data_IF_909962587894
#
_entry.id   IF_909962587894
#
_cell.length_a   1.000
_cell.length_b   1.000
_cell.length_c   1.000
_cell.angle_alpha   90.00
_cell.angle_beta   90.00
_cell.angle_gamma   90.00
#
_symmetry.space_group_name_H-M   'P 1'
#
loop_
_entity.id
_entity.type
_entity.pdbx_description
1 polymer ?
#
# COMPACT_ATOMS: atom_id res chain seq x y z
N UNK A 1 -1.56 -8.96 -2.41
CA UNK A 1 -1.57 -8.67 -3.78
C UNK A 1 -0.02 -8.92 -4.60
N UNK A 2 0.19 -9.24 -5.20
CA UNK A 2 1.22 -9.86 -6.39
C UNK A 2 2.23 -8.71 -6.71
N UNK A 3 3.80 -9.14 -6.30
CA UNK A 3 4.32 -7.92 -6.49
C UNK A 3 4.90 -7.42 -7.73
N UNK A 4 4.01 -8.16 -8.92
CA UNK A 4 3.94 -7.67 -9.76
C UNK A 4 2.85 -6.69 -10.49
N UNK A 5 1.97 -6.90 -9.71
CA UNK A 5 0.65 -5.89 -9.66
C UNK A 5 1.26 -4.27 -8.92
N UNK A 6 1.99 -4.57 -8.11
CA UNK A 6 2.96 -2.79 -7.92
C UNK A 6 3.80 -2.11 -8.81
N UNK A 7 4.79 -3.38 -9.37
CA UNK A 7 5.76 -2.83 -10.35
C UNK A 7 5.13 -1.85 -11.15
N UNK A 8 3.94 -2.66 -11.91
CA UNK A 8 3.81 -2.11 -13.34
C UNK A 8 2.82 -0.36 -13.07
N UNK A 9 1.88 -0.28 -12.04
CA UNK A 9 1.66 0.95 -12.21
C UNK A 9 2.51 1.69 -11.55
N UNK A 10 3.78 1.43 -10.58
CA UNK A 10 4.46 2.50 -10.32
C UNK A 10 5.57 3.07 -11.59
N UNK A 11 5.92 2.00 -12.37
CA UNK A 11 6.31 2.33 -13.45
C UNK A 11 5.43 3.08 -14.48
N UNK A 12 5.05 2.93 -14.89
CA UNK A 12 3.70 3.91 -15.56
C UNK A 12 3.68 5.23 -14.65
N UNK A 13 3.65 5.34 -13.87
CA UNK A 13 3.56 6.84 -13.30
C UNK A 13 4.57 7.07 -13.49
N UNK A 14 6.11 6.52 -13.05
CA UNK A 14 7.36 6.91 -13.22
C UNK A 14 7.67 6.97 -14.91
N UNK A 15 6.79 7.13 -15.42
CA UNK A 15 6.88 7.56 -17.28
C UNK A 15 7.66 6.60 -17.98
N UNK A 16 8.23 5.33 -17.01
CA UNK A 16 8.98 4.81 -17.76
C UNK A 16 8.45 3.14 -18.54
N UNK A 17 9.41 2.79 -20.19
CA UNK A 17 9.00 2.08 -20.40
C UNK A 17 9.65 0.51 -19.81
N UNK A 18 9.29 -0.68 -20.54
CA UNK A 18 9.34 -2.25 -19.52
C UNK A 18 10.95 -1.99 -19.93
N UNK A 19 11.38 -1.66 -21.44
CA UNK A 19 12.58 -1.63 -21.91
C UNK A 19 13.34 -0.83 -20.58
N UNK A 20 13.63 0.63 -20.32
CA UNK A 20 13.91 1.48 -19.68
C UNK A 20 14.35 0.77 -18.45
N UNK A 21 13.28 0.13 -17.23
CA UNK A 21 13.67 -0.26 -16.47
C UNK A 21 14.16 -1.92 -16.54
N UNK A 22 14.01 -2.23 -17.49
CA UNK A 22 15.01 -3.57 -17.58
C UNK A 22 16.17 -3.40 -18.22
N UNK A 23 16.53 -2.36 -18.71
CA UNK A 23 18.25 -1.36 -18.82
C UNK A 23 18.26 -1.13 -17.53
N UNK A 24 17.86 -0.21 -16.50
CA UNK A 24 17.88 -0.02 -15.18
C UNK A 24 18.52 -0.93 -14.48
N UNK A 25 17.91 -2.10 -14.70
CA UNK A 25 17.82 -3.32 -13.48
C UNK A 25 19.01 -4.37 -14.03
N UNK A 26 19.59 -3.36 -14.74
CA UNK A 26 21.05 -4.90 -15.36
C UNK A 26 20.16 -5.81 -16.15
N UNK A 27 19.28 -6.18 -16.91
CA UNK A 27 18.73 -7.19 -17.40
C UNK A 27 19.09 -7.38 -18.94
N UNK A 28 19.76 -6.36 -19.67
CA UNK A 28 20.28 -6.70 -20.95
C UNK A 28 19.00 -6.84 -21.76
N UNK A 29 19.51 -7.37 -22.75
CA UNK A 29 18.44 -7.27 -24.29
C UNK A 29 17.05 -7.83 -23.95
N UNK A 30 17.01 -8.79 -23.18
CA UNK A 30 15.62 -9.62 -22.51
C UNK A 30 15.08 -9.22 -21.60
N UNK A 31 15.55 -7.66 -20.96
CA UNK A 31 14.88 -6.95 -19.66
C UNK A 31 13.63 -6.71 -19.76
N UNK A 32 13.59 -5.92 -21.11
CA UNK A 32 11.60 -5.68 -21.41
C UNK A 32 11.02 -6.99 -20.87
N UNK A 33 11.48 -8.04 -21.70
CA UNK A 33 10.30 -9.28 -21.94
C UNK A 33 10.28 -10.09 -20.24
N UNK A 34 11.26 -9.59 -19.39
CA UNK A 34 11.56 -10.05 -18.24
C UNK A 34 10.43 -9.38 -17.02
N UNK A 35 10.79 -8.02 -17.71
CA UNK A 35 9.75 -6.75 -16.45
C UNK A 35 8.48 -7.13 -17.04
N UNK A 36 7.84 -7.82 -18.20
CA UNK A 36 6.63 -7.82 -18.73
C UNK A 36 6.27 -9.21 -17.98
N UNK A 37 7.07 -10.10 -17.92
CA UNK A 37 6.93 -11.88 -17.00
C UNK A 37 6.40 -10.96 -15.49
N UNK A 38 7.35 -9.89 -14.80
CA UNK A 38 7.00 -9.90 -12.93
C UNK A 38 5.57 -8.96 -13.43
N UNK A 39 5.18 -8.08 -14.22
CA UNK A 39 4.02 -7.43 -14.06
C UNK A 39 3.01 -8.20 -14.42
N UNK A 40 3.28 -9.62 -15.01
CA UNK A 40 1.68 -10.09 -15.17
C UNK A 40 2.13 -11.17 -14.44
N UNK A 41 2.58 -11.10 -13.21
CA UNK A 41 2.88 -12.41 -12.40
C UNK A 41 3.61 -13.54 -12.84
N UNK A 42 3.49 -14.00 -14.09
CA UNK A 42 4.02 -15.32 -14.82
C UNK A 42 5.34 -15.51 -14.19
N UNK A 43 6.05 -14.42 -13.55
CA UNK A 43 7.63 -14.67 -12.73
C UNK A 43 7.46 -13.84 -11.44
N UNK A 44 8.18 -14.65 -10.44
CA UNK A 44 8.50 -13.93 -9.36
C UNK A 44 9.74 -13.38 -9.23
N UNK A 45 10.18 -12.41 -9.16
CA UNK A 45 11.64 -11.46 -9.10
C UNK A 45 12.41 -11.93 -8.09
N UNK A 46 13.52 -12.61 -7.59
CA UNK A 46 14.41 -12.90 -6.12
C UNK A 46 14.99 -11.11 -5.71
N UNK A 47 14.65 -11.36 -4.28
CA UNK A 47 15.20 -10.92 -3.76
C UNK A 47 15.79 -9.24 -3.92
N UNK A 48 16.89 -9.87 -4.44
CA UNK A 48 18.19 -8.94 -5.31
C UNK A 48 17.52 -8.18 -6.73
N UNK A 49 16.74 -8.81 -7.45
CA UNK A 49 15.94 -8.18 -8.53
C UNK A 49 14.92 -7.40 -7.72
N UNK A 50 14.34 -7.66 -6.47
CA UNK A 50 13.20 -6.53 -6.11
C UNK A 50 13.75 -5.27 -5.59
N UNK A 51 15.18 -5.55 -4.99
CA UNK A 51 15.65 -4.39 -4.58
C UNK A 51 16.55 -3.30 -5.97
N UNK A 52 16.80 -3.83 -6.54
CA UNK A 52 17.37 -3.32 -7.98
C UNK A 52 16.21 -2.59 -8.72
N UNK A 53 14.96 -3.56 -8.81
CA UNK A 53 13.43 -2.66 -9.36
C UNK A 53 13.36 -1.21 -8.39
N UNK A 54 13.09 -1.70 -6.77
CA UNK A 54 12.61 -1.04 -5.81
C UNK A 54 13.99 0.30 -6.28
N UNK A 55 14.71 0.53 -6.80
CA UNK A 55 16.04 1.14 -6.53
C UNK A 55 15.52 2.24 -7.95
N UNK A 56 15.51 1.38 -9.57
CA UNK A 56 15.37 1.96 -10.48
C UNK A 56 14.12 2.40 -10.42
N UNK A 57 12.48 2.41 -9.50
CA UNK A 57 12.07 3.24 -9.62
C UNK A 57 11.62 3.95 -8.31
N UNK A 58 12.54 4.81 -7.76
CA UNK A 58 12.74 5.26 -6.89
C UNK A 58 11.75 5.57 -6.04
N UNK A 59 11.48 3.83 -5.40
CA UNK A 59 10.89 3.64 -3.90
C UNK A 59 11.31 2.65 -3.11
N UNK A 60 10.95 2.49 -1.83
CA UNK A 60 11.34 1.87 -0.82
C UNK A 60 11.15 0.05 -0.76
N UNK A 61 12.40 -0.69 -0.46
CA UNK A 61 11.93 -2.00 -1.24
C UNK A 61 10.71 -2.45 -0.78
N UNK A 62 10.51 -2.33 0.83
CA UNK A 62 9.28 -2.87 1.43
C UNK A 62 7.64 -2.33 0.70
N UNK A 63 8.18 -1.34 -0.07
CA UNK A 63 7.05 -0.75 -0.97
C UNK A 63 6.42 -2.55 -2.03
N UNK A 64 7.43 -3.02 -2.39
CA UNK A 64 7.42 -4.16 -3.50
C UNK A 64 7.34 -5.48 -2.51
N UNK A 65 8.17 -5.87 -1.63
CA UNK A 65 8.47 -6.78 -0.89
C UNK A 65 6.84 -6.97 -0.20
N UNK A 66 6.17 -6.77 0.40
CA UNK A 66 5.33 -6.95 0.78
C UNK A 66 4.18 -8.04 0.03
N UNK A 67 4.97 -9.13 0.86
CA UNK A 67 4.36 -10.27 0.32
C UNK A 67 3.01 -10.58 0.17
N UNK A 68 2.78 -11.36 -0.50
CA UNK A 68 0.80 -11.18 -1.29
C UNK A 68 0.22 -11.86 -0.75
N UNK A 69 -0.29 -12.36 0.41
CA UNK A 69 -1.60 -12.72 1.07
C UNK A 69 -2.33 -11.31 2.01
N UNK A 70 -2.90 -9.94 1.27
CA UNK A 70 -3.02 -9.14 1.45
C UNK A 70 -4.78 -9.34 1.60
N UNK A 71 -5.09 -10.34 1.90
CA UNK A 71 -6.62 -10.78 2.18
C UNK A 71 -7.03 -9.53 3.54
N UNK A 72 -8.07 -9.41 3.66
CA UNK A 72 -8.65 -8.74 5.15
C UNK A 72 -8.34 -9.97 5.96
N UNK A 73 -8.44 -11.09 5.75
CA UNK A 73 -8.07 -12.25 6.89
C UNK A 73 -6.88 -12.12 7.23
N UNK A 74 -5.47 -11.95 6.43
CA UNK A 74 -4.52 -11.42 7.34
C UNK A 74 -4.28 -10.63 7.72
N UNK A 75 -4.71 -9.46 7.54
CA UNK A 75 -4.66 -8.27 7.97
C UNK A 75 -5.50 -8.42 9.68
N UNK A 76 -6.70 -8.92 9.59
CA UNK A 76 -7.70 -9.34 10.56
C UNK A 76 -6.31 -10.73 11.73
N UNK A 77 -5.57 -11.58 11.25
CA UNK A 77 -4.86 -11.97 11.73
C UNK A 77 -3.75 -11.35 12.46
N UNK A 78 -3.69 -10.92 12.12
CA UNK A 78 -2.57 -9.51 12.36
C UNK A 78 -2.81 -8.73 13.59
N UNK A 79 -3.96 -8.36 13.49
CA UNK A 79 -4.72 -7.33 14.58
C UNK A 79 -5.20 -8.43 16.02
N UNK A 80 -5.25 -9.60 15.73
CA UNK A 80 -5.60 -10.50 16.91
C UNK A 80 -4.12 -11.22 17.69
N UNK A 81 -2.95 -10.90 16.92
CA UNK A 81 -1.69 -11.27 17.29
C UNK A 81 -1.34 -9.92 17.98
N UNK A 82 -1.38 -8.83 17.74
CA UNK A 82 -1.24 -7.05 18.16
C UNK A 82 -1.82 -7.20 19.90
N UNK A 83 -3.16 -7.64 19.48
CA UNK A 83 -4.07 -7.54 20.32
C UNK A 83 -4.07 -8.59 21.84
N UNK A 84 -2.95 -9.74 21.43
CA UNK A 84 -2.86 -10.92 22.24
C UNK A 84 -1.72 -10.48 23.25
N UNK A 85 -0.52 -9.85 22.10
CA UNK A 85 0.62 -9.36 22.97
C UNK A 85 0.06 -8.17 23.57
N UNK A 86 -0.71 -7.22 23.14
CA UNK A 86 -0.57 -5.72 24.16
C UNK A 86 -2.62 -5.79 23.61
N UNK A 87 -3.27 -6.00 24.85
CA UNK A 87 -4.53 -6.17 25.10
C UNK A 87 -5.45 -4.38 25.14
N UNK A 88 -4.24 -3.55 25.38
CA UNK A 88 -4.66 -2.24 25.78
C UNK A 88 -4.50 -1.39 23.80
N UNK A 89 -3.87 -1.86 23.08
CA UNK A 89 -3.32 -1.58 21.76
C UNK A 89 -4.43 -1.73 21.39
N UNK A 90 -5.23 -2.18 20.73
CA UNK A 90 -6.76 -2.26 20.27
C UNK A 90 -8.27 -2.23 20.44
N UNK A 91 -8.96 -1.46 20.14
CA UNK A 91 -10.19 -0.82 21.19
C UNK A 91 -11.04 -1.18 19.87
N UNK A 92 -12.20 -2.04 19.73
CA UNK A 92 -13.23 -2.20 18.96
C UNK A 92 -14.24 -1.25 19.15
N UNK A 93 -15.01 -0.58 18.85
CA UNK A 93 -15.86 0.15 19.17
C UNK A 93 -17.00 0.02 18.13
N UNK A 94 -18.17 -0.05 18.16
CA UNK A 94 -19.76 -0.58 17.36
C UNK A 94 -19.97 1.00 17.03
N UNK A 95 -20.21 1.05 15.75
CA UNK A 95 -20.74 2.11 15.53
C UNK A 95 -22.33 2.11 15.25
N UNK A 96 -22.85 3.37 15.62
CA UNK A 96 -23.96 3.69 15.64
C UNK A 96 -24.57 5.02 14.67
N UNK A 97 -25.76 5.07 14.81
CA UNK A 97 -26.21 6.55 14.11
C UNK A 97 -26.20 7.67 15.27
N UNK A 98 -26.12 7.40 16.25
CA UNK A 98 -25.73 8.10 17.68
C UNK A 98 -24.42 8.50 17.70
N UNK A 99 -23.44 7.88 17.55
CA UNK A 99 -22.04 8.31 17.64
C UNK A 99 -21.09 8.12 16.58
N UNK A 100 -21.53 8.34 15.10
CA UNK A 100 -20.95 8.18 14.36
C UNK A 100 -21.48 9.86 13.65
N UNK A 101 -19.92 10.38 13.72
CA UNK A 101 -19.79 11.50 12.42
C UNK A 101 -19.56 11.26 11.23
N UNK A 102 -19.38 10.22 10.84
CA UNK A 102 -18.84 9.67 9.79
C UNK A 102 -20.39 9.66 8.49
N UNK A 103 -20.39 10.08 7.50
CA UNK A 103 -21.04 9.61 6.19
C UNK A 103 -21.84 8.16 6.11
N UNK A 104 -21.43 8.10 7.42
CA UNK A 104 -22.64 6.35 7.03
C UNK A 104 -24.12 6.04 6.05
N UNK A 105 -23.93 5.43 5.42
CA UNK A 105 -25.23 5.69 4.78
C UNK A 105 -25.98 4.50 5.75
N UNK A 106 -27.27 4.70 6.24
CA UNK A 106 -27.86 4.74 6.97
C UNK A 106 -28.45 2.75 7.01
N UNK A 107 -28.15 2.19 6.01
CA UNK A 107 -29.18 0.96 5.52
C UNK A 107 -27.60 -0.37 6.21
N UNK A 108 -26.87 -0.20 6.78
CA UNK A 108 -26.24 -1.12 7.30
C UNK A 108 -25.68 -0.96 8.64
N UNK A 109 -26.47 -1.95 9.34
CA UNK A 109 -26.89 -1.79 10.56
C UNK A 109 -25.35 -2.14 11.65
N UNK A 110 -24.16 -2.51 10.90
CA UNK A 110 -22.83 -3.26 12.14
C UNK A 110 -21.64 -2.95 11.68
N UNK A 111 -21.14 -1.51 12.00
CA UNK A 111 -20.15 -1.05 11.45
C UNK A 111 -19.18 -0.98 12.66
N UNK A 112 -18.20 -1.69 12.84
CA UNK A 112 -16.90 -1.64 13.77
C UNK A 112 -15.89 -0.99 13.40
N UNK A 113 -15.49 0.39 14.05
CA UNK A 113 -14.33 0.99 14.06
C UNK A 113 -13.24 0.32 14.86
N UNK A 114 -12.21 0.14 14.63
CA UNK A 114 -10.90 0.12 15.08
C UNK A 114 -10.15 0.80 15.15
N UNK A 115 -10.07 1.23 16.92
CA UNK A 115 -9.11 2.19 17.42
C UNK A 115 -7.71 1.59 17.53
N UNK A 116 -6.37 1.88 17.28
CA UNK A 116 -5.14 1.46 17.43
C UNK A 116 -4.56 2.78 18.52
N UNK A 117 -4.17 2.31 19.78
CA UNK A 117 -3.66 2.91 20.60
C UNK A 117 -2.26 3.39 20.87
N UNK A 118 -1.44 3.68 19.41
CA UNK A 118 -0.14 3.64 18.78
C UNK A 118 0.01 5.34 18.57
N UNK A 119 1.06 5.68 19.21
CA UNK A 119 1.13 7.13 18.80
C UNK A 119 1.83 7.18 17.51
N UNK A 120 2.76 6.69 17.69
CA UNK A 120 3.18 6.77 15.46
C UNK A 120 2.46 6.41 14.87
N UNK A 121 1.40 5.14 14.95
CA UNK A 121 0.61 4.83 14.33
C UNK A 121 -0.53 5.65 14.20
N UNK A 122 -0.95 6.61 14.66
CA UNK A 122 -1.77 7.19 14.79
C UNK A 122 -1.48 8.64 13.89
N UNK A 123 -0.15 9.27 14.40
CA UNK A 123 0.30 10.03 13.44
C UNK A 123 0.16 10.03 11.47
N UNK A 124 0.36 8.43 11.24
CA UNK A 124 0.58 7.84 9.81
C UNK A 124 -0.75 7.72 9.68
N UNK A 125 -1.92 7.36 10.39
CA UNK A 125 -2.92 7.70 9.97
C UNK A 125 -3.89 8.72 10.06
N UNK A 126 -3.30 10.23 10.72
CA UNK A 126 -3.89 11.42 10.75
C UNK A 126 -2.95 12.17 9.26
N UNK A 127 -1.64 11.92 9.18
CA UNK A 127 -1.11 12.08 7.36
C UNK A 127 -1.94 11.79 6.36
N UNK A 128 -2.38 9.95 6.65
CA UNK A 128 -3.35 9.92 5.31
C UNK A 128 -4.25 10.31 5.36
N UNK A 129 -5.42 10.37 6.38
CA UNK A 129 -6.50 11.13 6.12
C UNK A 129 -6.20 12.71 5.61
N UNK A 130 -4.99 13.72 5.96
CA UNK A 130 -4.87 14.56 5.75
C UNK A 130 -5.05 14.92 4.01
N UNK A 131 -3.92 13.71 3.43
CA UNK A 131 -3.94 13.63 1.93
C UNK A 131 -5.16 12.99 1.60
N UNK A 132 -5.93 11.96 2.00
CA UNK A 132 -7.14 11.93 1.29
C UNK A 132 -8.36 13.14 1.50
N UNK A 133 -8.17 14.32 2.13
CA UNK A 133 -8.86 15.31 2.38
C UNK A 133 -8.48 16.41 1.02
N UNK A 134 -7.21 16.35 1.06
CA UNK A 134 -6.53 17.32 -0.18
C UNK A 134 -6.80 16.91 -1.46
N UNK A 135 -6.47 15.44 -1.46
CA UNK A 135 -6.93 15.12 -3.11
C UNK A 135 -8.88 14.72 -3.23
N UNK A 136 -9.74 15.13 -2.21
CA UNK A 136 -11.09 15.49 -2.11
C UNK A 136 -11.45 16.43 -2.41
N UNK A 137 -10.67 17.39 -1.92
CA UNK A 137 -10.90 19.09 -1.85
C UNK A 137 -10.35 19.22 -3.57
N UNK A 138 -9.74 18.43 -3.93
CA UNK A 138 -9.14 18.66 -5.88
C UNK A 138 -7.88 19.56 -5.25
N UNK A 139 -7.06 19.90 -4.18
CA UNK A 139 -5.76 20.49 -3.74
C UNK A 139 -4.53 19.91 -4.20
N UNK A 140 -5.00 18.36 -4.62
CA UNK A 140 -3.72 17.46 -4.83
C UNK A 140 -4.52 17.07 -5.96
N UNK A 141 -3.73 16.22 -7.05
CA UNK A 141 -3.77 15.15 -8.04
C UNK A 141 -3.84 13.79 -7.31
N UNK A 142 -4.41 12.94 -8.52
CA UNK A 142 -4.23 11.27 -7.85
C UNK A 142 -3.30 11.07 -7.93
N UNK A 143 -2.27 11.58 -9.31
CA UNK A 143 -0.95 11.40 -8.78
C UNK A 143 0.15 11.85 -8.09
N UNK A 144 0.00 12.93 -6.95
CA UNK A 144 0.22 13.41 -6.18
C UNK A 144 0.26 12.50 -4.55
N UNK A 145 -0.67 12.15 -4.94
CA UNK A 145 -1.80 11.16 -3.61
C UNK A 145 -1.23 9.81 -3.75
N UNK A 146 -0.64 9.26 -5.21
CA UNK A 146 0.03 8.25 -6.10
C UNK A 146 1.80 7.90 -5.25
N UNK A 147 2.53 9.55 -5.25
CA UNK A 147 3.64 9.66 -5.17
C UNK A 147 3.75 9.54 -3.75
N UNK A 148 2.78 10.13 -2.84
CA UNK A 148 2.72 10.24 -1.18
C UNK A 148 2.45 8.78 -1.14
N UNK A 149 1.82 7.80 -1.49
CA UNK A 149 1.63 6.46 -0.98
C UNK A 149 2.88 5.47 -1.54
N UNK A 150 3.62 5.49 -2.13
CA UNK A 150 4.57 5.05 -2.63
C UNK A 150 6.08 5.33 -1.75
N UNK A 151 6.16 6.67 -1.62
CA UNK A 151 7.13 7.54 -0.83
C UNK A 151 7.31 7.12 0.53
N UNK A 152 5.83 7.11 1.43
CA UNK A 152 5.80 6.91 2.21
C UNK A 152 6.13 5.55 3.17
N UNK A 153 7.38 5.97 3.95
CA UNK A 153 7.88 4.09 3.80
C UNK A 153 7.68 4.26 5.44
N UNK A 154 7.17 3.01 5.91
CA UNK A 154 6.65 2.37 7.29
C UNK A 154 7.26 1.95 7.99
#
# INVERSE_FOLDING_TARGET
MKIGTKIRPIRRHRHMTQRELGERNGLGESGANRIAQYEISYRTPKRDQINKIAYALDVSEKVLSIEADESLQTLLQHLFWLDQEDSTLIELIPVNEGNCQLPCKPSDNNHIAIVIHDTAFQELLTNWNTEKILLEDGAITKGDYFDWKIQTSL
#
